data_IF_847008065411
#
_entry.id   IF_847008065411
#
_cell.length_a   1.000
_cell.length_b   1.000
_cell.length_c   1.000
_cell.angle_alpha   90.00
_cell.angle_beta   90.00
_cell.angle_gamma   90.00
#
_symmetry.space_group_name_H-M   'P 1'
#
loop_
_entity.id
_entity.type
_entity.pdbx_description
1 polymer ?
#
# COMPACT_ATOMS: atom_id res chain seq x y z
N UNK A 1 -50.90 39.79 25.97
CA UNK A 1 -50.23 39.45 26.28
C UNK A 1 -49.79 38.84 25.59
N UNK A 2 -49.09 38.40 25.51
CA UNK A 2 -48.30 37.77 25.15
C UNK A 2 -47.82 37.11 24.63
N UNK A 3 -47.52 37.21 24.81
CA UNK A 3 -46.54 36.29 24.62
C UNK A 3 -45.88 35.96 24.03
N UNK A 4 -45.80 35.67 23.98
CA UNK A 4 -44.99 35.07 23.66
C UNK A 4 -44.13 34.04 22.84
N UNK A 5 -43.93 34.30 23.19
CA UNK A 5 -43.27 34.07 22.21
C UNK A 5 -42.45 33.56 22.41
N UNK A 6 -42.24 32.99 22.13
CA UNK A 6 -41.04 32.43 21.57
C UNK A 6 -40.52 31.60 21.21
N UNK A 7 -40.09 31.12 20.75
CA UNK A 7 -39.42 30.51 20.47
C UNK A 7 -38.61 30.36 20.27
N UNK A 8 -38.44 30.22 19.81
CA UNK A 8 -37.74 29.38 19.63
C UNK A 8 -36.05 29.03 18.91
N UNK A 9 -36.39 28.42 19.09
CA UNK A 9 -35.63 27.93 18.62
C UNK A 9 -34.39 27.21 17.86
N UNK A 10 -34.53 26.60 18.03
CA UNK A 10 -33.66 26.32 18.00
C UNK A 10 -32.54 25.73 17.07
N UNK A 11 -32.21 25.61 16.81
CA UNK A 11 -31.54 24.91 16.80
C UNK A 11 -30.81 23.86 16.08
N UNK A 12 -30.37 23.98 16.03
CA UNK A 12 -29.36 23.19 15.52
C UNK A 12 -28.83 22.51 15.20
N UNK A 13 -28.17 22.01 14.93
CA UNK A 13 -27.67 21.54 14.56
C UNK A 13 -26.78 20.92 13.97
N UNK A 14 -26.24 20.59 13.88
CA UNK A 14 -25.66 20.31 13.15
C UNK A 14 -24.66 19.43 12.63
N UNK A 15 -23.87 19.42 12.38
CA UNK A 15 -23.18 18.69 12.18
C UNK A 15 -22.46 17.98 11.60
N UNK A 16 -22.18 18.03 11.71
CA UNK A 16 -21.61 17.43 10.62
C UNK A 16 -21.06 16.50 10.52
N UNK A 17 -20.07 16.23 10.40
CA UNK A 17 -19.53 15.89 10.43
C UNK A 17 -18.53 15.10 10.11
N UNK A 18 -18.19 14.94 9.53
CA UNK A 18 -17.45 14.57 8.96
C UNK A 18 -16.98 14.13 8.53
N UNK A 19 -16.41 13.51 8.21
CA UNK A 19 -15.92 13.12 7.95
C UNK A 19 -14.98 12.97 7.55
N UNK A 20 -14.49 13.13 6.86
CA UNK A 20 -13.63 12.46 6.19
C UNK A 20 -13.31 11.98 5.42
N UNK A 21 -13.15 12.23 5.54
CA UNK A 21 -12.05 12.13 4.56
C UNK A 21 -11.58 11.65 4.62
N UNK A 22 -10.92 12.04 4.24
CA UNK A 22 -9.66 11.52 4.19
C UNK A 22 -8.95 10.18 3.17
N UNK A 23 -10.00 10.48 2.78
CA UNK A 23 -9.62 9.29 1.66
C UNK A 23 -8.40 8.76 1.42
N UNK A 24 -6.98 9.63 1.19
CA UNK A 24 -6.21 8.67 0.40
C UNK A 24 -6.16 8.15 1.26
N UNK A 25 -6.16 8.16 2.73
CA UNK A 25 -5.07 7.59 3.36
C UNK A 25 -5.80 6.68 4.07
N UNK A 26 -6.86 6.07 3.60
CA UNK A 26 -7.79 5.22 4.08
C UNK A 26 -6.77 3.86 4.81
N UNK A 27 -7.10 3.69 5.72
CA UNK A 27 -6.24 2.03 6.44
C UNK A 27 -6.94 1.39 5.29
N UNK A 28 -6.00 0.37 4.97
CA UNK A 28 -6.08 -0.84 4.65
C UNK A 28 -7.45 -1.59 4.81
N UNK A 29 -8.00 -2.21 4.00
CA UNK A 29 -9.74 -2.81 4.09
C UNK A 29 -8.99 -4.33 4.98
N UNK A 30 -9.80 -4.96 5.66
CA UNK A 30 -9.92 -6.02 6.02
C UNK A 30 -9.10 -7.26 4.88
N UNK A 31 -8.74 -7.87 4.68
CA UNK A 31 -8.33 -8.83 3.69
C UNK A 31 -7.42 -8.08 2.96
N UNK A 32 -6.98 -7.38 3.13
CA UNK A 32 -5.83 -6.86 1.87
C UNK A 32 -4.72 -6.82 2.24
N UNK A 33 -3.65 -7.21 1.35
CA UNK A 33 -2.82 -7.57 1.86
C UNK A 33 -1.31 -6.39 1.68
N UNK A 34 -0.80 -6.31 2.36
CA UNK A 34 -0.11 -5.31 2.86
C UNK A 34 1.64 -5.19 2.63
N UNK A 35 2.55 -4.60 1.98
CA UNK A 35 3.63 -4.83 1.54
C UNK A 35 4.32 -3.38 2.17
N UNK A 36 5.75 -4.07 3.10
CA UNK A 36 6.39 -3.14 3.25
C UNK A 36 7.74 -2.97 2.88
N UNK A 37 8.03 -2.34 2.30
CA UNK A 37 8.97 -2.14 1.57
C UNK A 37 10.57 -1.60 2.01
N UNK A 38 11.67 -2.09 2.33
CA UNK A 38 13.12 -1.26 2.77
C UNK A 38 13.93 -1.34 1.87
N UNK A 39 14.24 -0.14 1.22
CA UNK A 39 15.58 -0.15 0.33
C UNK A 39 16.46 0.46 1.24
N UNK A 40 17.64 -0.81 0.70
CA UNK A 40 18.96 -0.53 1.59
C UNK A 40 19.78 -0.61 0.03
N UNK A 41 19.31 -0.41 -1.31
CA UNK A 41 20.12 -0.16 -2.34
C UNK A 41 20.41 1.38 -2.80
N UNK A 42 21.66 2.09 -3.20
CA UNK A 42 22.32 3.01 -3.45
C UNK A 42 21.45 3.72 -4.63
N UNK A 43 20.56 2.96 -4.72
CA UNK A 43 19.57 3.66 -5.76
C UNK A 43 18.24 3.66 -5.49
N UNK A 44 16.99 4.21 -6.19
CA UNK A 44 16.05 4.42 -6.01
C UNK A 44 15.15 2.80 -6.83
N UNK A 45 14.47 2.80 -6.44
CA UNK A 45 13.91 0.88 -6.86
C UNK A 45 12.50 1.45 -7.18
N UNK A 46 12.16 0.64 -8.50
CA UNK A 46 10.74 0.26 -8.40
C UNK A 46 10.23 -1.11 -8.36
N UNK A 47 8.80 -1.06 -7.49
CA UNK A 47 8.61 -2.38 -7.04
C UNK A 47 7.39 -2.38 -7.92
N UNK A 48 7.39 -3.96 -8.59
CA UNK A 48 6.37 -4.34 -8.89
C UNK A 48 5.92 -5.46 -8.15
N UNK A 49 4.45 -5.81 -8.45
CA UNK A 49 3.92 -7.41 -8.23
C UNK A 49 2.90 -7.94 -9.23
N UNK A 50 3.59 -8.97 -9.84
CA UNK A 50 2.65 -9.60 -10.80
C UNK A 50 2.06 -10.87 -10.65
N UNK A 51 1.03 -10.74 -10.95
CA UNK A 51 0.24 -12.37 -11.00
C UNK A 51 -0.91 -12.05 -11.86
N UNK A 52 -0.88 -13.43 -12.56
CA UNK A 52 -2.44 -13.65 -13.61
C UNK A 52 -1.96 -12.53 -14.88
N UNK A 53 -1.10 -12.80 -15.55
CA UNK A 53 -0.66 -11.62 -16.24
C UNK A 53 -0.89 -10.64 -16.34
N UNK A 54 -0.67 -9.68 -14.72
CA UNK A 54 -1.36 -8.38 -15.01
C UNK A 54 -0.04 -8.08 -13.73
N UNK A 55 0.78 -6.70 -14.36
CA UNK A 55 2.48 -6.29 -14.09
C UNK A 55 1.85 -5.20 -13.58
N UNK A 56 1.53 -5.25 -12.04
CA UNK A 56 0.98 -3.51 -11.22
C UNK A 56 2.77 -2.86 -10.80
N UNK A 57 2.34 -1.89 -10.97
CA UNK A 57 4.32 -1.13 -10.48
C UNK A 57 3.38 -0.58 -9.17
N UNK A 58 3.72 -1.53 -8.17
CA UNK A 58 3.47 -0.41 -6.88
C UNK A 58 3.96 0.83 -6.28
N UNK A 59 5.47 1.43 -6.59
CA UNK A 59 5.86 2.42 -6.51
C UNK A 59 7.34 2.53 -6.48
N UNK A 60 8.23 3.90 -6.11
CA UNK A 60 9.48 4.10 -6.39
C UNK A 60 9.59 4.13 -4.83
N UNK A 61 10.72 3.31 -4.33
CA UNK A 61 11.70 3.52 -3.18
C UNK A 61 12.73 4.07 -2.82
N UNK A 62 12.94 5.40 -2.13
CA UNK A 62 14.08 6.40 -2.44
C UNK A 62 15.48 5.44 -1.85
N UNK A 63 16.45 5.65 -1.95
CA UNK A 63 17.75 4.70 -1.10
C UNK A 63 17.45 5.22 0.30
N UNK A 64 17.43 3.84 1.27
CA UNK A 64 17.46 4.48 2.67
C UNK A 64 15.90 4.63 3.42
N UNK A 65 15.03 4.73 2.28
CA UNK A 65 13.44 4.97 2.93
C UNK A 65 12.46 3.42 2.81
N UNK A 66 11.85 3.64 3.88
CA UNK A 66 10.55 2.73 3.95
C UNK A 66 9.43 3.20 3.50
N UNK A 67 8.42 2.07 2.60
CA UNK A 67 7.41 2.63 1.74
C UNK A 67 6.40 1.26 2.46
N UNK A 68 5.17 1.36 2.52
CA UNK A 68 4.00 0.79 2.84
C UNK A 68 3.10 0.97 1.27
N UNK A 69 2.97 -0.16 0.95
CA UNK A 69 2.11 -0.48 -0.56
C UNK A 69 0.67 -1.57 0.19
N UNK A 70 -0.17 -1.21 -0.62
CA UNK A 70 -1.14 -2.54 -0.82
C UNK A 70 -1.72 -3.15 -2.08
N UNK A 71 -1.57 -4.34 -2.18
CA UNK A 71 -1.91 -5.25 -3.53
C UNK A 71 -2.98 -4.91 -3.98
N UNK A 72 -3.43 -4.52 -4.96
CA UNK A 72 -4.82 -4.65 -5.50
C UNK A 72 -5.70 -5.86 -5.08
N UNK A 73 -6.65 -6.14 -5.14
CA UNK A 73 -7.55 -7.18 -4.91
C UNK A 73 -7.35 -7.94 -5.98
N UNK A 74 -7.80 -7.65 -7.42
CA UNK A 74 -7.03 -8.81 -8.35
C UNK A 74 -6.05 -9.23 -8.47
N UNK A 75 -4.88 -8.92 -7.62
CA UNK A 75 -3.51 -10.08 -7.87
C UNK A 75 -4.07 -10.73 -6.66
N UNK A 76 -4.45 -10.14 -5.48
CA UNK A 76 -4.33 -10.82 -4.44
C UNK A 76 -5.61 -12.64 -4.59
N UNK A 77 -6.72 -12.29 -5.63
CA UNK A 77 -7.47 -13.09 -5.56
C UNK A 77 -6.91 -14.83 -6.68
N UNK A 78 -5.52 -14.59 -7.20
CA UNK A 78 -5.04 -15.67 -7.63
C UNK A 78 -4.30 -16.32 -6.91
N UNK A 79 -3.95 -15.65 -5.28
CA UNK A 79 -3.49 -16.97 -4.35
C UNK A 79 -1.70 -16.53 -4.30
N UNK A 80 -1.17 -16.21 -5.65
CA UNK A 80 0.23 -15.90 -5.57
C UNK A 80 0.91 -15.04 -6.32
N UNK A 81 1.89 -14.43 -6.04
CA UNK A 81 2.24 -12.84 -6.80
C UNK A 81 3.85 -12.86 -6.99
N UNK A 82 4.66 -12.44 -7.80
CA UNK A 82 5.94 -12.94 -7.69
C UNK A 82 6.34 -10.92 -7.64
N UNK A 83 6.78 -10.43 -6.59
CA UNK A 83 7.74 -9.32 -6.69
C UNK A 83 9.01 -9.35 -7.24
N UNK A 84 9.07 -7.58 -8.02
CA UNK A 84 10.51 -7.11 -8.92
C UNK A 84 10.60 -5.94 -7.97
N UNK A 85 12.10 -5.86 -7.62
CA UNK A 85 12.65 -4.31 -7.95
C UNK A 85 13.81 -4.28 -8.84
N UNK A 86 13.38 -3.34 -9.10
CA UNK A 86 14.12 -3.02 -10.53
C UNK A 86 14.60 -1.54 -10.38
N UNK A 87 16.11 -1.27 -10.37
CA UNK A 87 16.44 0.24 -10.71
C UNK A 87 16.16 0.94 -10.91
N UNK A 88 15.42 1.98 -10.78
CA UNK A 88 14.87 3.68 -11.82
C UNK A 88 16.59 3.71 -12.64
N UNK A 89 15.91 4.06 -13.86
CA UNK A 89 17.14 3.96 -14.80
C UNK A 89 17.55 3.21 -15.16
N UNK A 90 17.04 1.84 -15.23
CA UNK A 90 16.78 0.91 -15.59
C UNK A 90 19.04 0.25 -15.86
N UNK A 91 19.47 0.63 -14.75
CA UNK A 91 21.08 -0.02 -14.82
C UNK A 91 20.57 -1.55 -13.77
N UNK A 92 21.70 -2.83 -14.60
CA UNK A 92 21.56 -3.84 -13.88
C UNK A 92 20.03 -4.84 -14.09
N UNK A 93 20.68 -5.37 -13.02
CA UNK A 93 19.49 -6.91 -13.60
C UNK A 93 18.71 -6.48 -12.47
N UNK A 94 17.09 -6.97 -12.55
CA UNK A 94 15.95 -6.91 -11.66
C UNK A 94 16.11 -7.97 -10.69
N UNK A 95 15.70 -7.40 -9.26
CA UNK A 95 15.49 -8.98 -8.68
C UNK A 95 14.02 -9.24 -8.81
N UNK A 96 13.84 -10.92 -9.02
CA UNK A 96 12.79 -11.35 -8.95
C UNK A 96 12.65 -12.19 -7.81
N UNK A 97 11.06 -12.12 -6.73
CA UNK A 97 11.33 -13.37 -5.79
C UNK A 97 10.99 -14.26 -6.04
N UNK A 98 10.42 -15.11 -7.30
CA UNK A 98 9.41 -16.04 -7.45
C UNK A 98 8.17 -16.06 -6.41
N UNK A 99 7.61 -16.96 -6.62
CA UNK A 99 6.02 -16.67 -5.94
C UNK A 99 6.07 -16.78 -4.84
N UNK A 100 5.09 -15.81 -4.46
CA UNK A 100 4.97 -16.07 -2.87
C UNK A 100 3.18 -16.23 -2.81
N UNK A 101 2.97 -16.61 -1.90
CA UNK A 101 1.53 -17.33 -1.73
C UNK A 101 0.98 -15.88 -0.79
N UNK A 102 -0.39 -15.78 -1.46
CA UNK A 102 -0.88 -14.92 -0.46
C UNK A 102 -2.08 -15.09 0.22
N UNK A 103 -2.47 -14.64 1.30
CA UNK A 103 -3.87 -15.08 2.44
C UNK A 103 -4.45 -13.52 2.82
N UNK A 104 -5.37 -13.31 2.28
CA UNK A 104 -6.02 -12.12 3.12
C UNK A 104 -5.38 -11.53 3.97
N UNK A 105 -5.26 -10.50 4.87
CA UNK A 105 -4.50 -9.95 5.79
C UNK A 105 -3.20 -10.26 5.98
N UNK A 106 -2.45 -10.26 4.81
CA UNK A 106 -1.31 -11.42 4.86
C UNK A 106 -0.21 -9.73 4.89
N UNK A 107 0.74 -9.89 5.74
CA UNK A 107 1.53 -8.93 5.28
C UNK A 107 3.21 -9.22 4.54
N UNK A 108 3.62 -8.58 3.87
CA UNK A 108 4.91 -9.10 2.75
C UNK A 108 5.94 -7.82 3.58
N UNK A 109 7.01 -8.63 3.99
CA UNK A 109 8.03 -7.85 4.03
C UNK A 109 9.45 -7.70 2.96
N UNK A 110 9.27 -6.90 2.23
CA UNK A 110 10.47 -6.79 1.08
C UNK A 110 11.40 -6.09 1.59
N UNK A 111 12.66 -6.64 1.54
CA UNK A 111 13.67 -6.16 2.22
C UNK A 111 15.04 -6.13 0.94
N UNK A 112 15.17 -4.80 0.34
CA UNK A 112 15.73 -4.66 -0.82
C UNK A 112 17.31 -4.68 -0.05
N UNK A 113 18.03 -5.56 -0.50
CA UNK A 113 19.50 -5.54 -0.01
C UNK A 113 20.44 -4.22 -1.14
N UNK A 114 21.50 -3.74 -0.24
CA UNK A 114 22.52 -3.02 -1.17
C UNK A 114 22.87 -3.66 -2.61
N UNK A 115 23.20 -4.92 -2.57
CA UNK A 115 23.51 -5.98 -3.75
C UNK A 115 22.05 -6.36 -3.95
N UNK A 116 21.26 -6.25 -5.24
CA UNK A 116 20.01 -6.30 -5.08
C UNK A 116 19.51 -8.22 -5.56
N UNK A 117 20.71 -8.28 -5.75
CA UNK A 117 20.42 -10.27 -5.81
C UNK A 117 20.28 -10.84 -4.55
N UNK A 118 20.76 -9.91 -3.27
CA UNK A 118 20.18 -10.60 -1.94
C UNK A 118 19.51 -10.27 -1.32
N UNK A 119 18.66 -9.18 -1.99
CA UNK A 119 17.48 -9.16 -1.34
C UNK A 119 15.93 -10.21 -0.92
N UNK A 120 15.35 -9.53 -0.14
CA UNK A 120 14.52 -11.09 0.30
C UNK A 120 12.98 -10.73 0.37
N UNK A 121 12.08 -11.31 0.11
CA UNK A 121 10.23 -11.45 0.66
C UNK A 121 10.34 -12.31 1.42
N UNK A 122 9.77 -11.67 2.49
CA UNK A 122 8.92 -12.50 3.48
C UNK A 122 8.07 -12.29 4.38
N UNK A 123 6.82 -13.57 4.15
CA UNK A 123 5.72 -13.15 4.44
C UNK A 123 5.63 -13.66 5.96
N UNK A 124 4.31 -12.44 6.57
CA UNK A 124 3.96 -12.75 7.62
C UNK A 124 2.35 -13.05 7.68
#
# INVERSE_FOLDING_TARGET
>A
MLPGLRLLFPVLLLSACGLSGGANDAAPSAGSVEVRVSNRHALPIEVFASGSGINHRMGTVHPGMNANFVIPQNLVGNGSVQFEARPSGGGGQPFRSGEVMLAPGALIEFHIAPQLFNSTVTRR
#
